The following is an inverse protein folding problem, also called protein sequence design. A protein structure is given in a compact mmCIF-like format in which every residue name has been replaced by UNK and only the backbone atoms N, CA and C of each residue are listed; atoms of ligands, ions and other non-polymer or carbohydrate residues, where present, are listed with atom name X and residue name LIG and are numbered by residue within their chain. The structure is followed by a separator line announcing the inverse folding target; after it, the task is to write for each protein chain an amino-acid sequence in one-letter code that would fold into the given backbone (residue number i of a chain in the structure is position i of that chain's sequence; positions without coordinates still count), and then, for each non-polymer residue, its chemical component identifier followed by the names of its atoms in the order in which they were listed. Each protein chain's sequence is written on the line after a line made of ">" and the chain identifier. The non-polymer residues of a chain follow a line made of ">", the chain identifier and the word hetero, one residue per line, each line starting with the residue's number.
data_IF_126280206186
#
_entry.id   IF_126280206186
#
_cell.length_a   1.000
_cell.length_b   1.000
_cell.length_c   1.000
_cell.angle_alpha   90.00
_cell.angle_beta   90.00
_cell.angle_gamma   90.00
#
_symmetry.space_group_name_H-M   'P 1'
#
loop_
_entity.id
_entity.type
_entity.pdbx_description
1 polymer ?
#
# COMPACT_ATOMS: atom_id res chain seq x y z
N UNK A 1 3.22 8.02 -19.05
CA UNK A 1 1.98 7.73 -18.94
C UNK A 1 1.80 6.63 -17.71
N UNK A 2 0.75 6.22 -17.57
CA UNK A 2 0.68 5.22 -16.67
C UNK A 2 -0.08 4.34 -17.25
N UNK A 3 0.87 3.22 -17.47
CA UNK A 3 0.42 2.09 -18.41
C UNK A 3 -0.32 0.59 -17.32
N UNK A 4 -1.71 0.78 -17.47
CA UNK A 4 -2.56 -0.02 -16.93
C UNK A 4 -2.29 -1.54 -17.51
N UNK A 5 -1.27 -1.97 -18.27
CA UNK A 5 -1.28 -3.21 -18.56
C UNK A 5 -0.53 -4.20 -17.76
N UNK A 6 0.17 -3.29 -17.06
CA UNK A 6 1.24 -4.41 -15.50
C UNK A 6 -0.19 -4.28 -14.28
N UNK A 7 0.35 -5.10 -13.34
CA UNK A 7 -0.03 -4.81 -12.03
C UNK A 7 0.36 -3.98 -11.26
N UNK A 8 -0.74 -3.01 -10.95
CA UNK A 8 -0.38 -1.78 -10.18
C UNK A 8 -0.22 -2.01 -8.91
N UNK A 9 1.33 -0.97 -8.51
CA UNK A 9 1.78 -1.71 -7.08
C UNK A 9 1.61 -0.46 -6.04
N UNK A 10 0.14 -0.42 -4.98
CA UNK A 10 0.19 0.73 -4.18
C UNK A 10 0.49 0.38 -2.71
N UNK A 11 0.78 1.58 -2.67
CA UNK A 11 0.97 1.92 -0.76
C UNK A 11 0.44 2.88 -0.01
N UNK A 12 0.73 3.18 0.90
CA UNK A 12 0.26 4.42 1.81
C UNK A 12 0.30 4.28 3.36
N UNK A 13 -0.14 5.25 4.16
CA UNK A 13 -0.36 5.42 5.44
C UNK A 13 -0.27 6.87 5.86
N UNK A 14 -0.15 7.24 7.23
CA UNK A 14 0.21 8.45 7.67
C UNK A 14 1.02 9.31 7.19
N UNK A 15 0.98 9.86 7.06
CA UNK A 15 2.39 11.21 6.30
C UNK A 15 2.92 11.33 7.50
N UNK A 16 4.45 11.92 7.16
CA UNK A 16 5.52 12.38 8.01
C UNK A 16 6.63 11.21 8.31
N UNK A 17 6.58 10.46 7.01
CA UNK A 17 7.93 9.29 6.89
C UNK A 17 8.51 9.94 5.58
N UNK A 18 8.49 11.16 5.08
CA UNK A 18 8.96 11.64 3.92
C UNK A 18 10.06 11.12 3.71
N UNK A 19 10.64 10.72 2.43
CA UNK A 19 10.61 10.27 1.42
C UNK A 19 8.78 9.18 0.69
N UNK A 20 8.93 8.27 2.25
CA UNK A 20 7.88 7.23 1.88
C UNK A 20 6.56 7.86 2.36
N UNK A 21 5.16 7.60 1.29
CA UNK A 21 5.31 6.63 0.07
C UNK A 21 5.87 7.22 -1.47
N UNK A 22 5.10 8.42 -1.12
CA UNK A 22 5.57 9.71 -2.49
C UNK A 22 6.41 9.47 -3.23
N UNK A 23 7.75 9.69 -2.82
CA UNK A 23 9.23 9.77 -3.11
C UNK A 23 9.34 8.56 -3.94
N UNK A 24 8.41 7.35 -3.72
CA UNK A 24 9.00 6.18 -4.26
C UNK A 24 8.14 6.05 -5.59
N UNK A 25 6.98 6.92 -5.99
CA UNK A 25 6.20 6.38 -7.02
C UNK A 25 6.83 6.47 -8.35
N UNK A 26 7.09 5.60 -9.10
CA UNK A 26 7.81 5.63 -10.18
C UNK A 26 7.64 4.41 -10.84
N UNK A 27 8.90 4.36 -12.35
CA UNK A 27 9.07 3.30 -13.31
C UNK A 27 9.67 2.47 -11.88
N UNK A 28 9.56 1.16 -11.79
CA UNK A 28 10.24 0.12 -11.43
C UNK A 28 10.42 -0.03 -9.77
N UNK A 29 9.20 1.04 -9.68
CA UNK A 29 8.29 0.91 -7.67
C UNK A 29 6.76 1.12 -7.60
N UNK A 30 5.74 2.06 -6.95
CA UNK A 30 5.06 2.08 -6.83
C UNK A 30 4.77 2.83 -7.89
N UNK A 31 3.13 2.42 -8.36
CA UNK A 31 2.38 3.23 -9.39
C UNK A 31 1.58 4.47 -8.12
N UNK A 32 0.78 4.21 -6.56
CA UNK A 32 0.77 5.10 -6.55
C UNK A 32 0.97 5.29 -4.38
N UNK A 33 0.75 6.24 -4.37
CA UNK A 33 0.73 6.09 -2.79
C UNK A 33 -0.10 6.76 -2.39
N UNK A 34 -0.96 6.02 -1.71
CA UNK A 34 -2.13 6.91 -0.41
C UNK A 34 -1.57 7.70 0.61
N UNK A 35 -1.56 9.12 1.14
CA UNK A 35 -0.91 10.06 2.04
C UNK A 35 -2.40 10.34 2.83
N UNK A 36 -2.39 9.57 4.49
CA UNK A 36 -3.33 10.28 5.17
C UNK A 36 -2.69 11.77 5.98
N UNK A 37 -3.28 11.81 7.00
CA UNK A 37 -2.85 12.93 7.97
C UNK A 37 -1.67 12.27 8.40
N UNK A 38 -0.94 13.36 9.39
CA UNK A 38 0.31 13.18 10.38
C UNK A 38 0.21 12.14 11.11
N UNK A 39 0.84 11.11 10.67
CA UNK A 39 0.68 9.55 11.96
C UNK A 39 -0.68 8.95 11.20
N UNK A 40 -1.49 9.18 10.77
CA UNK A 40 -2.71 9.26 10.71
C UNK A 40 -3.35 8.50 9.20
N UNK A 41 -3.57 6.81 9.39
CA UNK A 41 -3.71 6.26 8.04
C UNK A 41 -4.89 7.05 6.89
N UNK A 42 -4.67 7.03 5.74
CA UNK A 42 -5.70 7.40 4.82
C UNK A 42 -7.26 6.29 5.31
N UNK A 43 -7.91 7.28 4.52
CA UNK A 43 -9.59 6.58 4.90
C UNK A 43 -9.75 5.42 3.82
N UNK A 44 -10.55 4.71 4.12
CA UNK A 44 -10.87 3.57 2.87
C UNK A 44 -11.34 4.45 2.04
N UNK A 45 -12.01 5.48 1.56
CA UNK A 45 -12.55 5.50 0.31
C UNK A 45 -11.25 6.45 -0.76
N UNK A 46 -10.30 6.93 0.15
CA UNK A 46 -9.33 7.38 -0.30
C UNK A 46 -8.24 6.20 -0.99
N UNK A 47 -7.89 5.25 -0.24
CA UNK A 47 -7.30 4.04 -0.88
C UNK A 47 -8.29 3.12 -1.97
N UNK A 48 -9.89 3.04 -2.14
CA UNK A 48 -10.76 2.71 -3.21
C UNK A 48 -10.10 3.79 -4.24
N UNK A 49 -9.91 4.56 -3.85
CA UNK A 49 -10.11 5.75 -5.50
C UNK A 49 -8.87 5.86 -5.65
N UNK A 50 -7.72 5.35 -5.40
CA UNK A 50 -6.50 4.99 -5.71
C UNK A 50 -6.57 3.52 -6.31
N UNK A 51 -7.19 2.67 -5.84
CA UNK A 51 -7.23 1.35 -6.86
C UNK A 51 -7.77 1.59 -7.77
N UNK A 52 -9.55 2.05 -7.99
CA UNK A 52 -9.85 2.43 -9.15
C UNK A 52 -9.19 3.46 -10.70
N UNK A 53 -7.94 4.53 -9.63
CA UNK A 53 -7.45 4.78 -10.36
C UNK A 53 -6.56 3.99 -11.55
N UNK A 54 -5.62 3.47 -10.44
CA UNK A 54 -4.50 3.44 -11.46
C UNK A 54 -4.75 1.79 -11.50
N UNK A 55 -5.63 0.77 -11.48
CA UNK A 55 -5.86 -0.34 -11.30
C UNK A 55 -6.23 -0.82 -13.00
N UNK A 56 -5.76 -1.79 -13.37
CA UNK A 56 -6.42 -2.19 -15.39
C UNK A 56 -6.87 -3.73 -14.83
N UNK A 57 -7.08 -4.38 -15.77
CA UNK A 57 -7.76 -5.65 -15.82
C UNK A 57 -6.18 -7.00 -15.61
N UNK A 58 -5.15 -6.55 -14.78
CA UNK A 58 -3.77 -7.15 -14.46
C UNK A 58 -4.18 -7.08 -12.94
N UNK A 59 -4.63 -6.09 -12.51
CA UNK A 59 -4.78 -6.26 -11.25
C UNK A 59 -3.78 -5.23 -10.25
N UNK A 60 -4.47 -5.50 -9.11
CA UNK A 60 -2.99 -4.69 -7.91
C UNK A 60 -2.47 -4.98 -6.89
N UNK A 61 -1.27 -5.00 -6.53
CA UNK A 61 -0.84 -5.23 -5.22
C UNK A 61 -0.98 -3.95 -3.86
N UNK A 62 -1.68 -4.10 -3.24
CA UNK A 62 -1.13 -3.66 -2.12
C UNK A 62 -0.59 -3.72 -0.60
N UNK A 63 0.46 -2.92 -0.66
CA UNK A 63 1.71 -3.28 0.19
C UNK A 63 1.13 -2.30 1.43
N UNK A 64 1.03 -2.65 2.48
CA UNK A 64 0.37 -2.40 3.73
C UNK A 64 1.83 -2.61 4.88
N UNK A 65 1.77 -1.32 5.60
CA UNK A 65 2.74 -1.48 6.92
C UNK A 65 1.93 -1.71 7.84
N UNK A 66 2.38 -2.71 8.60
CA UNK A 66 1.61 -3.92 10.01
C UNK A 66 1.37 -2.34 11.15
N UNK A 67 0.21 -1.68 10.74
CA UNK A 67 0.06 -0.91 11.99
C UNK A 67 -1.82 -0.85 11.64
N UNK A 68 -2.38 -1.78 12.77
CA UNK A 68 -3.72 -1.43 12.86
C UNK A 68 -5.09 -0.48 11.87
N UNK A 69 -4.71 0.95 11.78
CA UNK A 69 -5.46 1.54 10.85
C UNK A 69 -4.98 1.48 9.61
N UNK A 70 -3.95 1.09 9.29
CA UNK A 70 -3.50 0.94 7.96
C UNK A 70 -4.24 -0.49 7.44
N UNK A 71 -3.98 -1.44 8.17
CA UNK A 71 -4.61 -2.74 8.23
C UNK A 71 -6.22 -2.97 7.88
N UNK A 72 -6.90 -1.86 8.47
CA UNK A 72 -8.31 -2.09 8.54
C UNK A 72 -9.12 -1.21 7.25
N UNK A 73 -8.24 0.25 7.40
CA UNK A 73 -8.57 0.75 6.03
C UNK A 73 -8.57 0.62 4.77
N UNK A 74 -6.99 -0.09 4.45
CA UNK A 74 -6.77 -0.90 3.01
C UNK A 74 -7.35 -1.77 3.08
N UNK A 75 -7.44 -3.18 4.24
CA UNK A 75 -8.23 -4.40 3.95
C UNK A 75 -9.80 -3.81 3.73
N UNK A 76 -9.87 -2.87 4.16
CA UNK A 76 -11.73 -2.58 4.13
C UNK A 76 -12.15 -1.92 2.37
N UNK A 77 -10.83 -1.16 1.91
CA UNK A 77 -10.78 -0.28 0.60
C UNK A 77 -10.66 -1.99 -0.39
N UNK A 78 -9.97 -2.86 -0.34
CA UNK A 78 -9.36 -4.11 -1.02
C UNK A 78 -10.89 -4.96 -1.52
N UNK A 79 -11.79 -5.16 -0.14
CA UNK A 79 -13.02 -6.08 0.01
C UNK A 79 -13.76 -5.26 -0.98
N UNK A 80 -13.88 -3.85 -0.60
CA UNK A 80 -15.30 -2.81 -1.42
C UNK A 80 -14.72 -3.12 -3.01
N UNK A 81 -13.14 -2.79 -3.26
CA UNK A 81 -12.43 -3.17 -4.49
C UNK A 81 -12.74 -4.41 -5.64
N UNK A 82 -12.79 -5.38 -4.44
CA UNK A 82 -12.91 -7.10 -4.92
C UNK A 82 -14.87 -7.10 -5.63
N UNK A 83 -15.48 -6.35 -4.69
CA UNK A 83 -16.76 -6.63 -5.18
C UNK A 83 -17.34 -5.53 -6.35
N UNK A 84 -16.34 -4.96 -6.59
CA UNK A 84 -16.10 -3.98 -7.95
C UNK A 84 -15.76 -4.49 -9.43
N UNK A 85 -15.00 -5.91 -9.04
CA UNK A 85 -14.54 -6.72 -10.31
C UNK A 85 -13.06 -6.48 -10.19
N UNK A 86 -12.66 -5.88 -8.94
CA UNK A 86 -10.57 -5.63 -9.32
C UNK A 86 -10.04 -6.59 -8.64
N UNK A 87 -9.25 -7.51 -9.54
CA UNK A 87 -8.04 -8.37 -8.86
C UNK A 87 -7.17 -7.48 -7.63
N UNK A 88 -7.35 -7.85 -6.73
CA UNK A 88 -6.26 -6.92 -5.42
C UNK A 88 -5.96 -7.70 -4.52
N UNK A 89 -5.24 -8.14 -4.46
CA UNK A 89 -3.83 -8.83 -3.29
C UNK A 89 -3.43 -7.70 -2.39
N UNK A 90 -3.06 -8.12 -1.36
CA UNK A 90 -2.45 -7.68 0.25
C UNK A 90 -1.51 -8.05 1.08
N UNK A 91 -0.66 -7.70 0.89
CA UNK A 91 0.53 -7.69 1.40
C UNK A 91 0.91 -6.81 2.13
N UNK A 92 1.15 -7.70 3.74
CA UNK A 92 1.88 -6.82 5.53
C UNK A 92 2.76 -6.91 5.23
N UNK A 93 3.57 -6.04 5.43
CA UNK A 93 4.98 -5.91 5.78
C UNK A 93 4.99 -6.05 7.64
N UNK A 94 5.61 -6.42 8.14
CA UNK A 94 5.82 -6.48 9.16
C UNK A 94 7.70 -6.72 9.49
N UNK A 95 8.65 -6.15 9.29
CA UNK A 95 9.93 -6.21 9.32
C UNK A 95 10.55 -5.51 10.59
N UNK A 96 9.89 -5.14 11.66
CA UNK A 96 10.77 -5.11 12.75
C UNK A 96 10.77 -5.80 13.96
N UNK A 97 12.06 -6.23 14.22
CA UNK A 97 12.40 -7.24 14.79
C UNK A 97 12.55 -6.99 16.32
N UNK A 98 12.47 -5.37 17.11
CA UNK A 98 12.68 -4.63 18.26
C UNK A 98 12.03 -5.42 19.65
N UNK A 99 11.19 -6.05 18.85
CA UNK A 99 9.66 -6.58 20.07
C UNK A 99 9.41 -8.28 19.76
N UNK A 100 10.26 -9.14 20.40
CA UNK A 100 10.60 -10.72 20.22
C UNK A 100 8.82 -11.27 20.53
N UNK A 101 8.29 -10.76 21.29
CA UNK A 101 7.13 -10.91 22.10
C UNK A 101 5.91 -10.16 21.38
N UNK A 102 6.44 -9.74 20.45
CA UNK A 102 4.70 -8.79 19.76
C UNK A 102 4.55 -9.92 18.51
N UNK A 103 3.53 -10.21 18.35
CA UNK A 103 2.33 -11.27 17.60
C UNK A 103 2.37 -10.77 15.94
N UNK A 104 2.74 -9.19 16.15
CA UNK A 104 2.15 -7.94 15.23
C UNK A 104 3.67 -7.23 14.79
N UNK A 105 5.15 -7.71 14.41
CA UNK A 105 5.77 -6.88 14.21
C UNK A 105 5.54 -5.51 13.52
N UNK A 106 5.91 -4.43 13.53
CA UNK A 106 5.54 -3.42 13.09
C UNK A 106 5.86 -3.27 11.63
N UNK A 107 5.46 -2.36 10.72
CA UNK A 107 6.02 -2.15 9.11
C UNK A 107 6.70 -0.97 9.28
N UNK A 108 8.10 -1.21 9.42
CA UNK A 108 9.42 0.25 8.86
C UNK A 108 9.96 0.53 7.76
N UNK A 109 11.57 0.64 7.62
CA UNK A 109 11.84 1.06 6.94
C UNK A 109 12.39 -0.30 5.59
N UNK A 110 12.21 -1.42 6.24
CA UNK A 110 12.50 -2.55 5.24
C UNK A 110 11.26 -2.66 3.86
N UNK A 111 10.05 -1.89 4.30
CA UNK A 111 9.11 -1.86 3.10
C UNK A 111 9.33 -1.06 1.66
N UNK A 112 10.49 -0.41 1.79
CA UNK A 112 10.66 0.02 0.23
C UNK A 112 11.06 -0.63 -0.10
N UNK A 113 12.00 -1.51 0.69
CA UNK A 113 12.71 -2.73 -0.54
C UNK A 113 11.87 -3.73 -0.57
N UNK A 114 10.55 -3.81 -0.77
CA UNK A 114 10.00 -4.33 -0.49
C UNK A 114 8.77 -3.89 -1.92
N UNK A 115 8.79 -2.81 -2.02
CA UNK A 115 8.52 -2.21 -2.69
C UNK A 115 8.86 -1.93 -4.36
N UNK A 116 10.49 -1.85 -4.25
CA UNK A 116 11.62 -2.08 -4.95
C UNK A 116 11.20 -3.50 -5.55
N UNK A 117 11.32 -4.69 -4.69
CA UNK A 117 11.33 -6.07 -5.61
C UNK A 117 9.93 -6.11 -6.14
N UNK A 118 8.54 -5.80 -5.76
CA UNK A 118 7.47 -5.75 -5.86
C UNK A 118 7.70 -5.01 -7.45
N UNK A 119 7.78 -3.94 -7.60
CA UNK A 119 7.71 -2.84 -8.97
C UNK A 119 9.07 -3.40 -10.07
N UNK A 120 9.75 -4.49 -9.91
CA UNK A 120 10.74 -4.84 -10.58
C UNK A 120 10.13 -5.57 -11.56
#
# INVERSE_FOLDING_TARGET
>A
DLDKNNVAVISGGGSGHEPAHAGFVGKGMLTAAVCGDLFASPSVDAVLTAIQAVTGDAGCLLIVKNYTGDRLNFGLAAEKARRMGYNVEMLIVGDDISLPDNKHPRGIAGTILVHKVAGY
#
